data_IF_750985412613
#
_entry.id   IF_750985412613
#
_cell.length_a   1.000
_cell.length_b   1.000
_cell.length_c   1.000
_cell.angle_alpha   90.00
_cell.angle_beta   90.00
_cell.angle_gamma   90.00
#
_symmetry.space_group_name_H-M   'P 1'
#
loop_
_entity.id
_entity.type
_entity.pdbx_description
1 polymer ?
#
# COMPACT_ATOMS: atom_id res chain seq x y z
N UNK A 1 11.59 7.91 -12.58
CA UNK A 1 11.07 7.04 -13.48
C UNK A 1 10.15 6.01 -13.05
N UNK A 2 9.10 5.83 -13.82
CA UNK A 2 8.41 4.73 -12.98
C UNK A 2 9.36 3.08 -13.64
N UNK A 3 9.43 2.37 -12.33
CA UNK A 3 10.13 1.44 -12.59
C UNK A 3 8.70 -0.36 -13.04
N UNK A 4 9.49 -1.13 -13.60
CA UNK A 4 8.51 -2.35 -13.60
C UNK A 4 8.65 -3.12 -12.25
N UNK A 5 7.92 -4.16 -11.51
CA UNK A 5 7.71 -4.83 -11.02
C UNK A 5 7.45 -6.52 -11.86
N UNK A 6 6.47 -6.40 -12.02
CA UNK A 6 6.26 -7.80 -12.97
C UNK A 6 5.14 -7.17 -13.96
N UNK A 7 4.84 -7.95 -14.87
CA UNK A 7 3.75 -7.73 -16.12
C UNK A 7 2.41 -7.15 -15.16
N UNK A 8 2.68 -5.69 -16.19
CA UNK A 8 1.23 -4.69 -16.28
C UNK A 8 1.11 -4.36 -14.86
N UNK A 9 2.29 -4.17 -13.83
CA UNK A 9 2.89 -3.55 -12.22
C UNK A 9 4.01 -2.89 -12.50
N UNK A 10 3.30 -1.54 -11.82
CA UNK A 10 5.01 -0.68 -11.53
C UNK A 10 4.68 0.14 -10.20
N UNK A 11 5.89 0.17 -9.72
CA UNK A 11 6.06 1.43 -9.27
C UNK A 11 6.96 3.04 -9.84
N UNK A 12 6.78 3.67 -8.50
CA UNK A 12 7.69 4.96 -8.35
C UNK A 12 7.54 5.18 -7.24
N UNK A 13 8.88 4.87 -6.45
CA UNK A 13 9.45 5.22 -5.21
C UNK A 13 9.67 6.74 -5.12
N UNK A 14 9.76 7.57 -3.49
CA UNK A 14 10.01 8.71 -3.61
C UNK A 14 10.28 9.01 -1.86
N UNK A 15 11.33 8.96 -1.92
CA UNK A 15 12.09 10.01 -0.65
C UNK A 15 11.43 10.84 0.21
N UNK A 16 11.13 11.44 1.42
CA UNK A 16 10.91 12.22 2.44
C UNK A 16 11.50 12.48 3.87
N UNK A 17 11.58 13.42 3.90
CA UNK A 17 12.27 13.67 5.38
C UNK A 17 11.12 14.50 6.22
N UNK A 18 10.76 12.86 7.43
CA UNK A 18 9.72 13.26 8.63
C UNK A 18 10.38 14.23 9.53
N UNK A 19 9.35 14.89 10.44
CA UNK A 19 10.07 15.37 11.83
C UNK A 19 11.13 14.65 12.54
N UNK A 20 12.32 15.12 13.10
CA UNK A 20 13.31 14.33 13.51
C UNK A 20 14.72 13.91 12.65
N UNK A 21 14.36 14.06 11.38
CA UNK A 21 15.36 13.38 10.32
C UNK A 21 15.27 12.47 10.07
N UNK A 22 14.62 11.92 10.16
CA UNK A 22 14.28 10.50 9.78
C UNK A 22 13.80 10.23 8.07
N UNK A 23 14.90 9.67 7.59
CA UNK A 23 14.18 9.76 6.10
C UNK A 23 13.13 8.30 5.77
N UNK A 24 12.31 8.29 5.17
CA UNK A 24 11.60 7.46 4.84
C UNK A 24 11.23 7.66 3.15
N UNK A 25 10.87 6.38 2.98
CA UNK A 25 10.21 6.46 0.88
C UNK A 25 8.85 6.24 1.34
N UNK A 26 7.93 6.68 0.20
CA UNK A 26 6.56 5.91 0.23
C UNK A 26 6.68 5.24 -1.50
N UNK A 27 6.12 4.83 -1.56
CA UNK A 27 5.90 4.17 -3.20
C UNK A 27 4.16 3.98 -3.46
N UNK A 28 4.35 4.82 -4.24
CA UNK A 28 2.98 4.54 -5.69
C UNK A 28 2.93 3.29 -6.61
N UNK A 29 1.77 2.30 -6.53
CA UNK A 29 2.06 1.50 -7.33
C UNK A 29 1.34 1.43 -8.52
N UNK A 30 1.64 1.13 -9.31
CA UNK A 30 0.60 1.37 -10.78
C UNK A 30 0.40 -0.48 -11.71
N UNK A 31 -1.53 -0.60 -11.53
CA UNK A 31 -1.75 -1.08 -11.95
C UNK A 31 -2.43 -0.93 -13.55
N UNK A 32 -2.01 -1.87 -14.52
CA UNK A 32 -2.68 -1.78 -15.48
C UNK A 32 -4.21 -2.73 -15.57
N UNK A 33 -5.08 -2.38 -15.82
CA UNK A 33 -6.55 -3.49 -15.51
C UNK A 33 -6.40 -3.99 -16.98
N UNK A 34 -7.69 -5.30 -17.28
CA UNK A 34 -7.73 -5.70 -17.80
C UNK A 34 -8.01 -5.01 -19.36
N UNK A 35 -8.63 -3.62 -18.73
CA UNK A 35 -9.64 -3.03 -19.73
C UNK A 35 -8.39 -1.88 -20.21
N UNK A 36 -7.32 -1.78 -19.98
CA UNK A 36 -6.25 -1.16 -20.21
C UNK A 36 -6.00 0.19 -19.23
N UNK A 37 -7.24 0.38 -18.71
CA UNK A 37 -7.14 1.38 -17.51
C UNK A 37 -6.04 1.32 -16.55
N UNK A 38 -5.84 2.72 -16.00
CA UNK A 38 -4.28 2.28 -15.04
C UNK A 38 -5.08 2.81 -13.42
N UNK A 39 -5.15 2.16 -12.48
CA UNK A 39 -4.94 2.21 -11.43
C UNK A 39 -4.14 2.62 -10.35
N UNK A 40 -3.71 3.74 -10.09
CA UNK A 40 -2.79 4.07 -8.88
C UNK A 40 -3.55 4.30 -7.59
N UNK A 41 -2.45 3.27 -6.62
CA UNK A 41 -2.11 3.63 -5.81
C UNK A 41 -1.19 3.98 -4.51
N UNK A 42 -1.64 4.18 -3.83
CA UNK A 42 -0.77 5.47 -2.89
C UNK A 42 0.28 6.72 -3.56
N UNK A 43 -0.52 7.64 -4.20
CA UNK A 43 0.05 8.19 -4.83
C UNK A 43 1.41 8.95 -4.33
N UNK A 44 2.66 9.16 -4.91
CA UNK A 44 3.53 9.95 -4.67
C UNK A 44 4.03 11.00 -5.52
N UNK A 45 4.50 12.25 -5.66
CA UNK A 45 5.19 13.12 -6.44
C UNK A 45 5.23 13.10 -8.08
N UNK A 46 4.78 13.36 -9.08
CA UNK A 46 4.72 13.12 -10.01
C UNK A 46 5.41 14.01 -10.82
N UNK A 47 6.76 13.77 -11.69
CA UNK A 47 7.32 14.24 -12.17
C UNK A 47 6.79 14.82 -14.17
N UNK A 48 6.89 15.77 -15.01
CA UNK A 48 6.31 15.36 -15.92
C UNK A 48 6.72 14.64 -16.81
N UNK A 49 7.94 13.73 -16.85
CA UNK A 49 8.27 12.79 -17.40
C UNK A 49 7.51 10.89 -16.80
N UNK A 50 7.28 11.39 -15.93
CA UNK A 50 6.20 10.07 -14.45
C UNK A 50 4.86 10.53 -15.17
N UNK A 51 4.56 11.10 -15.47
CA UNK A 51 2.70 11.42 -15.94
C UNK A 51 2.56 11.31 -17.40
N UNK A 52 3.92 11.78 -18.79
CA UNK A 52 3.98 10.84 -19.87
C UNK A 52 4.03 9.77 -20.07
N UNK A 53 4.57 9.15 -19.23
CA UNK A 53 5.35 7.46 -19.14
C UNK A 53 3.77 6.80 -18.21
N UNK A 54 3.09 7.09 -17.87
CA UNK A 54 1.76 6.75 -17.22
C UNK A 54 0.60 6.89 -18.37
N UNK A 55 0.55 8.23 -19.08
CA UNK A 55 0.31 8.37 -20.57
C UNK A 55 0.51 7.27 -21.70
N UNK A 56 1.48 7.20 -21.40
CA UNK A 56 1.91 5.88 -22.14
C UNK A 56 1.50 4.44 -22.34
N UNK A 57 1.12 4.37 -21.08
CA UNK A 57 0.76 2.79 -20.44
C UNK A 57 -0.54 2.74 -20.45
N UNK A 58 -1.36 3.78 -20.02
CA UNK A 58 -2.95 3.45 -20.48
C UNK A 58 -3.79 5.10 -19.77
N UNK A 59 -4.91 4.96 -19.70
CA UNK A 59 -6.02 6.07 -18.95
C UNK A 59 -5.67 5.70 -17.62
N UNK A 60 -5.42 6.98 -17.09
CA UNK A 60 -5.42 6.76 -15.62
C UNK A 60 -6.95 6.92 -15.23
N UNK A 61 -7.57 6.03 -14.80
CA UNK A 61 -9.14 5.91 -14.34
C UNK A 61 -9.35 5.97 -13.02
N UNK A 62 -8.43 5.56 -11.63
CA UNK A 62 -8.50 5.40 -10.34
C UNK A 62 -7.28 5.56 -9.80
N UNK A 63 -7.58 6.54 -8.46
CA UNK A 63 -7.27 6.65 -7.81
C UNK A 63 -7.16 6.43 -6.26
N UNK A 64 -6.59 5.42 -5.83
CA UNK A 64 -6.50 4.92 -4.53
C UNK A 64 -5.77 5.24 -3.34
N UNK A 65 -6.36 6.19 -2.02
CA UNK A 65 -5.76 6.35 -1.05
C UNK A 65 -6.13 5.14 0.13
N UNK A 66 -4.92 4.04 -0.19
CA UNK A 66 -5.52 2.59 1.29
C UNK A 66 -5.68 2.13 2.25
N UNK A 67 -5.31 3.81 2.52
CA UNK A 67 -5.09 4.06 4.35
C UNK A 67 -5.28 5.85 4.69
N UNK A 68 -5.78 5.67 6.14
CA UNK A 68 -5.27 6.84 6.68
C UNK A 68 -3.88 7.70 6.89
N UNK A 69 -2.80 7.35 6.16
CA UNK A 69 -1.65 7.70 6.22
C UNK A 69 -1.02 7.97 4.82
N UNK A 70 -1.32 7.06 3.78
CA UNK A 70 -0.65 7.24 2.45
C UNK A 70 -1.74 7.84 1.49
N UNK A 71 -1.90 9.08 1.48
CA UNK A 71 -3.03 10.27 1.39
C UNK A 71 -2.45 11.43 0.78
N UNK A 72 -1.17 12.04 0.97
CA UNK A 72 -0.78 13.05 1.00
C UNK A 72 -0.97 13.46 -0.42
N UNK A 73 -0.71 12.40 -1.10
CA UNK A 73 -0.68 13.78 -2.61
C UNK A 73 -1.47 13.17 -3.37
N UNK A 74 -2.56 13.00 -3.11
CA UNK A 74 -3.80 12.32 -3.66
C UNK A 74 -4.25 13.72 -4.19
N UNK A 75 -4.58 14.67 -4.04
CA UNK A 75 -4.72 16.18 -4.51
C UNK A 75 -4.49 16.57 -5.86
N UNK A 76 -2.78 16.08 -5.83
CA UNK A 76 -1.81 16.68 -6.42
C UNK A 76 -1.77 15.58 -7.59
N UNK A 77 -2.73 14.31 -7.63
CA UNK A 77 -2.15 12.99 -8.82
C UNK A 77 -3.62 13.59 -9.24
N UNK A 78 -5.18 13.87 -8.70
CA UNK A 78 -6.27 14.18 -9.30
C UNK A 78 -6.36 15.60 -10.34
N UNK A 79 -5.18 16.56 -9.62
CA UNK A 79 -4.85 17.69 -10.43
C UNK A 79 -4.54 17.22 -11.55
N UNK A 80 -3.50 16.19 -11.60
CA UNK A 80 -2.82 15.68 -12.76
C UNK A 80 -3.71 14.93 -13.73
N UNK A 81 -4.49 13.96 -13.22
CA UNK A 81 -5.41 13.17 -13.80
C UNK A 81 -7.32 13.66 -13.46
N UNK A 82 -7.62 14.58 -14.05
CA UNK A 82 -8.98 15.37 -13.65
C UNK A 82 -10.15 14.13 -13.77
N UNK A 83 -9.93 13.62 -14.63
CA UNK A 83 -11.05 12.43 -14.85
C UNK A 83 -10.65 11.13 -14.21
N UNK A 84 -10.14 10.98 -13.69
CA UNK A 84 -9.57 9.71 -12.28
C UNK A 84 -10.98 9.70 -11.46
N UNK A 85 -11.36 8.75 -11.12
CA UNK A 85 -12.32 8.63 -10.09
C UNK A 85 -11.32 8.40 -8.50
N UNK A 86 -11.38 8.84 -7.36
CA UNK A 86 -10.93 9.00 -6.09
C UNK A 86 -11.36 8.02 -5.12
N UNK A 87 -10.93 7.16 -4.93
CA UNK A 87 -11.25 5.92 -3.51
C UNK A 87 -10.27 6.13 -2.31
N UNK A 88 -11.21 6.58 -1.38
CA UNK A 88 -9.92 6.16 -0.41
C UNK A 88 -10.62 5.62 0.94
N UNK A 89 -9.70 4.97 2.28
CA UNK A 89 -9.91 4.70 3.25
C UNK A 89 -11.59 4.90 4.11
N UNK A 90 -12.00 4.20 4.78
CA UNK A 90 -12.65 4.43 5.66
C UNK A 90 -12.61 5.82 6.43
N UNK A 91 -13.46 6.50 6.96
CA UNK A 91 -12.53 7.79 7.37
C UNK A 91 -11.77 8.81 6.94
N UNK A 92 -11.15 8.50 5.91
CA UNK A 92 -10.32 9.59 5.08
C UNK A 92 -11.16 11.08 4.86
N UNK A 93 -12.40 11.16 4.76
CA UNK A 93 -12.86 12.04 4.25
C UNK A 93 -13.37 12.93 5.72
N UNK A 94 -13.21 12.59 7.31
CA UNK A 94 -12.92 13.38 7.62
C UNK A 94 -11.89 13.96 7.85
N UNK A 95 -10.99 13.47 7.90
CA UNK A 95 -9.35 14.29 7.88
C UNK A 95 -9.03 14.87 6.54
N UNK A 96 -9.76 14.44 5.52
CA UNK A 96 -9.16 15.49 4.00
C UNK A 96 -10.50 16.08 3.39
N UNK A 97 -11.32 16.81 4.39
CA UNK A 97 -12.75 17.19 3.94
C UNK A 97 -12.48 18.27 2.47
N UNK A 98 -11.18 18.78 1.81
CA UNK A 98 -10.80 18.45 0.50
C UNK A 98 -11.17 17.53 -0.49
N UNK A 99 -11.00 16.55 -0.21
CA UNK A 99 -11.51 15.09 -1.15
C UNK A 99 -12.82 15.08 -0.70
N UNK A 100 -13.77 15.81 -0.67
CA UNK A 100 -15.16 15.26 -0.40
C UNK A 100 -15.88 14.45 -1.62
N UNK A 101 -15.10 14.64 -2.90
CA UNK A 101 -15.84 14.23 -3.75
C UNK A 101 -15.41 12.48 -3.98
N UNK A 102 -14.59 12.17 -2.93
CA UNK A 102 -13.96 10.52 -2.86
C UNK A 102 -15.17 9.69 -2.41
N UNK A 103 -14.41 8.21 -3.58
CA UNK A 103 -15.48 7.38 -2.68
C UNK A 103 -15.09 6.28 -1.77
N UNK A 104 -15.69 6.36 -0.90
CA UNK A 104 -15.27 5.42 0.35
C UNK A 104 -14.92 4.16 -0.34
N UNK A 105 -13.73 3.45 0.25
CA UNK A 105 -13.30 1.95 -0.07
C UNK A 105 -14.38 1.23 0.86
N UNK A 106 -14.93 0.22 0.51
CA UNK A 106 -15.62 -0.54 1.36
C UNK A 106 -15.21 -2.16 1.30
N UNK A 107 -15.64 -3.01 2.25
CA UNK A 107 -15.21 -4.15 2.40
C UNK A 107 -15.52 -5.19 0.61
N UNK A 108 -16.21 -4.97 0.15
CA UNK A 108 -16.42 -5.25 -0.63
C UNK A 108 -15.71 -4.75 -2.60
N UNK A 109 -15.31 -5.32 -3.18
CA UNK A 109 -14.60 -5.62 -3.72
C UNK A 109 -15.27 -4.73 -5.17
N UNK A 110 -14.76 -3.22 -5.77
CA UNK A 110 -15.81 -2.60 -6.71
C UNK A 110 -15.33 -3.24 -8.21
N UNK A 111 -16.40 -3.66 -8.85
CA UNK A 111 -16.40 -4.23 -10.21
C UNK A 111 -15.90 -3.78 -11.46
N UNK A 112 -15.14 -2.90 -11.62
CA UNK A 112 -14.35 -1.92 -11.90
C UNK A 112 -12.66 -2.39 -12.28
N UNK A 113 -12.51 -3.22 -11.13
CA UNK A 113 -10.93 -3.62 -10.63
C UNK A 113 -11.10 -4.98 -9.98
N UNK A 114 -12.54 -6.08 -10.09
CA UNK A 114 -12.11 -6.81 -9.57
C UNK A 114 -11.75 -8.08 -10.31
N UNK A 115 -11.64 -7.70 -12.11
CA UNK A 115 -11.60 -9.05 -12.58
C UNK A 115 -9.97 -9.12 -11.78
N UNK A 116 -8.82 -7.98 -12.12
CA UNK A 116 -7.29 -7.92 -11.72
C UNK A 116 -7.15 -7.94 -10.36
N UNK A 117 -7.84 -7.58 -9.51
CA UNK A 117 -7.48 -7.44 -7.91
C UNK A 117 -8.48 -7.70 -6.96
N UNK A 118 -7.88 -8.85 -5.95
CA UNK A 118 -8.75 -9.15 -4.67
C UNK A 118 -8.44 -8.11 -3.90
N UNK A 119 -9.10 -7.60 -2.88
CA UNK A 119 -9.20 -6.64 -1.11
C UNK A 119 -9.38 -7.56 -0.29
N UNK A 120 -8.88 -7.21 0.82
CA UNK A 120 -8.99 -7.53 2.33
C UNK A 120 -8.74 -6.04 3.23
N UNK A 121 -9.84 -5.74 3.78
CA UNK A 121 -9.92 -4.40 4.68
C UNK A 121 -8.97 -5.26 5.82
N UNK A 122 -8.28 -4.41 6.59
CA UNK A 122 -7.71 -4.92 7.32
C UNK A 122 -8.13 -4.57 9.11
N UNK A 123 -8.88 -5.49 9.47
CA UNK A 123 -10.26 -5.37 11.14
C UNK A 123 -9.18 -5.07 11.94
N UNK A 124 -9.42 -4.60 12.93
CA UNK A 124 -8.77 -4.80 14.49
C UNK A 124 -7.97 -4.06 14.26
N UNK A 125 -7.37 -2.63 13.35
CA UNK A 125 -6.36 -1.38 13.86
C UNK A 125 -6.97 -0.58 12.90
N UNK A 126 -7.71 -0.08 13.69
CA UNK A 126 -8.74 1.02 13.39
C UNK A 126 -8.01 2.41 13.33
N UNK A 127 -6.94 2.67 13.67
CA UNK A 127 -5.97 3.94 13.23
C UNK A 127 -5.67 3.52 11.89
N UNK A 128 -5.22 2.38 11.40
CA UNK A 128 -4.95 2.56 10.27
C UNK A 128 -6.02 2.85 8.74
N UNK A 129 -7.40 1.43 9.27
CA UNK A 129 -8.02 1.51 8.39
C UNK A 129 -7.14 1.29 6.70
N UNK A 130 -6.51 0.20 6.87
CA UNK A 130 -5.90 -0.23 5.72
C UNK A 130 -6.48 -1.44 4.60
N UNK A 131 -6.51 -0.75 3.57
CA UNK A 131 -7.25 -2.17 2.57
C UNK A 131 -5.68 -2.27 1.91
N UNK A 132 -5.57 -4.16 1.90
CA UNK A 132 -4.73 -4.93 1.63
C UNK A 132 -4.84 -5.24 -0.08
N UNK A 133 -4.10 -5.11 -1.07
CA UNK A 133 -4.75 -5.55 -2.50
C UNK A 133 -3.85 -6.82 -3.22
N UNK A 134 -4.24 -7.42 -3.77
CA UNK A 134 -3.98 -8.85 -4.39
C UNK A 134 -4.41 -8.75 -6.03
N UNK A 135 -2.77 -8.28 -6.40
CA UNK A 135 -2.98 -8.90 -8.01
C UNK A 135 -2.79 -9.91 -8.74
N UNK A 136 -3.65 -10.64 -9.08
CA UNK A 136 -4.15 -11.62 -9.23
C UNK A 136 -3.05 -11.99 -10.23
N UNK A 137 -3.03 -11.51 -11.75
CA UNK A 137 -2.08 -12.22 -12.67
C UNK A 137 -0.56 -12.07 -12.29
N UNK A 138 -0.21 -11.10 -11.29
CA UNK A 138 1.29 -10.91 -11.18
C UNK A 138 1.39 -11.65 -9.67
N UNK A 139 0.46 -12.30 -8.93
CA UNK A 139 0.70 -13.19 -7.58
C UNK A 139 1.03 -11.98 -6.85
N UNK A 140 0.60 -10.60 -6.80
CA UNK A 140 1.88 -9.74 -5.57
C UNK A 140 0.81 -9.10 -4.40
N UNK A 141 1.19 -9.44 -3.64
CA UNK A 141 0.63 -8.48 -2.55
C UNK A 141 1.04 -7.54 -2.41
N UNK A 142 0.08 -6.17 -2.41
CA UNK A 142 0.01 -4.27 -2.18
C UNK A 142 -0.14 -4.34 -0.84
N UNK A 143 0.70 -4.09 0.49
CA UNK A 143 0.73 -3.19 1.20
C UNK A 143 0.96 -2.36 1.73
N UNK A 144 0.98 -1.34 2.44
CA UNK A 144 1.27 0.03 3.01
C UNK A 144 2.06 -0.31 3.95
N UNK A 145 0.94 0.07 5.67
CA UNK A 145 1.91 0.87 6.62
C UNK A 145 1.72 -0.50 7.65
N UNK A 146 0.81 -1.58 7.43
CA UNK A 146 0.52 -2.92 8.21
C UNK A 146 1.24 -3.78 7.88
N UNK A 147 2.52 -4.11 7.17
CA UNK A 147 3.86 -4.61 6.88
C UNK A 147 4.47 -3.61 6.23
N UNK A 148 5.82 -3.78 6.89
CA UNK A 148 7.07 -2.80 6.31
C UNK A 148 8.56 -3.38 6.14
N UNK A 149 9.52 -3.30 5.39
CA UNK A 149 10.30 -3.84 5.24
C UNK A 149 11.21 -2.61 4.80
N UNK A 150 12.71 -2.50 6.21
CA UNK A 150 13.65 -1.39 5.55
C UNK A 150 14.69 -2.17 5.67
N UNK A 151 15.46 -2.11 4.14
CA UNK A 151 16.75 -2.56 4.02
C UNK A 151 17.98 -1.80 3.00
N UNK A 152 18.72 -2.00 3.16
CA UNK A 152 19.93 -1.20 2.58
C UNK A 152 20.34 -0.13 4.23
N UNK A 153 21.79 0.52 3.29
CA UNK A 153 22.10 2.13 3.88
C UNK A 153 20.39 2.56 4.07
N UNK A 154 20.57 3.55 5.55
CA UNK A 154 20.04 4.53 5.60
C UNK A 154 20.54 5.36 7.18
N UNK A 155 20.40 6.81 6.87
CA UNK A 155 20.47 7.50 7.98
C UNK A 155 20.50 7.01 9.34
N UNK A 156 21.28 7.56 10.33
CA UNK A 156 20.93 7.05 11.68
C UNK A 156 19.58 7.01 12.36
N UNK A 157 19.12 7.92 11.92
CA UNK A 157 17.88 8.05 12.94
C UNK A 157 16.80 6.89 12.28
N UNK A 158 16.63 7.01 10.75
CA UNK A 158 16.01 5.99 9.93
C UNK A 158 16.39 4.72 10.90
N UNK A 159 17.79 4.20 10.85
CA UNK A 159 18.28 3.01 10.83
C UNK A 159 18.23 2.95 12.59
N UNK A 160 18.10 3.80 13.36
CA UNK A 160 17.62 3.33 15.24
C UNK A 160 15.93 3.00 14.88
N UNK A 161 15.09 4.04 14.25
CA UNK A 161 13.35 4.17 13.71
C UNK A 161 13.02 2.24 13.27
N UNK A 162 13.82 1.94 12.06
CA UNK A 162 13.32 0.55 11.64
C UNK A 162 14.22 -0.66 12.60
N UNK A 163 15.10 -0.44 13.72
CA UNK A 163 15.25 -1.49 14.06
C UNK A 163 14.10 -1.26 15.62
N UNK A 164 13.87 -0.01 16.04
CA UNK A 164 12.79 -0.12 17.57
C UNK A 164 11.68 -0.76 17.05
N UNK A 165 11.07 -0.71 16.01
CA UNK A 165 9.86 -0.94 15.71
C UNK A 165 10.10 -2.26 14.54
N UNK A 166 11.26 -2.45 14.77
CA UNK A 166 11.06 -4.14 14.23
C UNK A 166 11.02 -4.81 12.76
N UNK A 167 11.32 -3.10 11.71
CA UNK A 167 11.12 -3.70 10.43
C UNK A 167 12.49 -3.56 9.68
N UNK A 168 13.84 -3.05 10.05
CA UNK A 168 15.14 -3.89 9.80
C UNK A 168 15.29 -4.73 9.30
N UNK A 169 15.49 -4.93 7.81
CA UNK A 169 16.08 -5.77 7.15
C UNK A 169 15.29 -7.04 7.38
N UNK A 170 13.87 -7.09 7.55
CA UNK A 170 12.91 -7.60 7.36
C UNK A 170 11.51 -7.28 7.75
N UNK A 171 10.42 -8.18 6.96
CA UNK A 171 9.06 -7.86 6.63
C UNK A 171 8.24 -8.37 7.97
N UNK A 172 8.26 -7.07 8.37
CA UNK A 172 7.23 -7.19 10.02
C UNK A 172 6.18 -6.46 9.87
N UNK A 173 5.06 -6.72 10.65
CA UNK A 173 4.50 -5.44 11.09
C UNK A 173 5.28 -4.82 12.58
N UNK A 174 5.14 -3.43 12.22
CA UNK A 174 6.00 -2.45 12.83
C UNK A 174 5.19 -2.57 14.19
N UNK A 175 6.17 -2.70 15.24
CA UNK A 175 5.50 -2.89 16.72
C UNK A 175 4.80 -1.42 17.27
N UNK A 176 4.50 -0.51 16.54
CA UNK A 176 3.93 0.31 16.64
C UNK A 176 2.12 0.37 16.52
N UNK A 177 2.41 -0.14 15.52
CA UNK A 177 1.31 -1.21 14.47
C UNK A 177 0.28 -2.16 15.69
N UNK A 178 1.62 -3.23 16.34
CA UNK A 178 1.25 -4.43 17.06
C UNK A 178 0.30 -3.95 18.62
N UNK A 179 1.45 -2.36 18.99
CA UNK A 179 0.58 -1.94 20.45
C UNK A 179 -0.51 -1.15 19.93
N UNK A 180 -1.35 -0.72 18.62
CA UNK A 180 -2.29 0.07 18.36
C UNK A 180 -3.52 -0.81 18.06
N UNK A 181 -3.31 -1.93 17.62
CA UNK A 181 -4.47 -3.17 17.78
C UNK A 181 -5.14 -3.00 18.61
N UNK A 182 -6.56 -3.03 18.52
CA UNK A 182 -7.81 -3.34 19.08
C UNK A 182 -8.53 -4.21 19.48
N UNK A 183 -8.54 -4.80 18.51
CA UNK A 183 -9.20 -6.30 17.99
C UNK A 183 -8.10 -7.42 17.56
N UNK A 184 -7.46 -8.13 18.47
CA UNK A 184 -6.50 -9.14 17.86
C UNK A 184 -7.44 -10.46 17.52
N UNK A 185 -8.53 -10.57 17.49
CA UNK A 185 -9.14 -11.72 16.67
C UNK A 185 -9.57 -11.13 15.09
N UNK A 186 -10.37 -9.92 15.64
CA UNK A 186 -10.42 -9.41 13.66
C UNK A 186 -9.32 -9.02 13.52
N UNK A 187 -8.44 -8.87 13.74
CA UNK A 187 -6.85 -8.56 13.10
C UNK A 187 -6.13 -10.37 13.08
N UNK A 188 -6.62 -10.80 13.36
CA UNK A 188 -6.14 -12.67 12.99
C UNK A 188 -6.94 -13.01 12.16
N UNK A 189 -8.20 -12.99 12.15
CA UNK A 189 -8.81 -12.89 10.74
C UNK A 189 -9.18 -12.69 9.59
N UNK A 190 -8.74 -11.02 9.31
CA UNK A 190 -7.74 -10.65 8.19
C UNK A 190 -6.25 -10.90 8.10
N UNK A 191 -5.92 -11.39 8.93
CA UNK A 191 -4.53 -11.65 8.58
C UNK A 191 -4.70 -13.39 7.31
N UNK A 192 -5.19 -14.21 8.27
CA UNK A 192 -5.98 -14.96 7.51
C UNK A 192 -6.50 -15.36 6.38
N UNK A 193 -7.44 -14.46 6.49
CA UNK A 193 -7.49 -13.87 4.28
C UNK A 193 -6.55 -13.84 3.70
N UNK A 194 -6.02 -12.82 3.88
CA UNK A 194 -4.30 -12.04 3.61
C UNK A 194 -3.93 -13.56 2.66
N UNK A 195 -3.24 -14.28 3.97
CA UNK A 195 -2.33 -15.65 4.13
C UNK A 195 -3.06 -16.65 3.09
N UNK A 196 -4.75 -16.77 3.07
CA UNK A 196 -5.00 -17.12 1.72
C UNK A 196 -4.69 -16.88 -0.23
N UNK A 197 -4.46 -15.53 0.13
CA UNK A 197 -4.12 -15.10 -1.25
C UNK A 197 -2.21 -15.93 -1.64
N UNK A 198 -2.94 -16.41 -2.87
CA UNK A 198 -1.71 -17.40 -3.52
C UNK A 198 -0.25 -16.49 -4.15
N UNK A 199 -0.03 -15.65 -3.36
CA UNK A 199 1.33 -13.90 -3.28
C UNK A 199 2.28 -14.87 -3.59
N UNK A 200 3.34 -14.73 -4.59
CA UNK A 200 5.13 -14.79 -4.56
C UNK A 200 5.83 -13.59 -4.05
N UNK A 201 5.14 -12.47 -4.13
CA UNK A 201 5.57 -11.18 -4.40
C UNK A 201 5.34 -10.23 -3.24
N UNK A 202 5.71 -9.32 -2.52
CA UNK A 202 4.94 -7.97 -1.75
C UNK A 202 5.49 -6.98 -1.69
N UNK A 203 4.34 -6.11 -2.72
CA UNK A 203 4.99 -4.30 -2.30
C UNK A 203 4.81 -3.74 -1.17
N UNK A 204 6.08 -3.34 -0.76
CA UNK A 204 5.50 -2.53 0.59
C UNK A 204 5.57 -0.90 0.13
N UNK A 205 4.89 -0.06 1.02
CA UNK A 205 4.98 1.13 1.16
C UNK A 205 6.03 1.76 0.93
N UNK A 206 6.88 1.18 2.18
CA UNK A 206 8.83 1.73 2.29
C UNK A 206 10.17 0.54 1.83
N UNK A 207 10.51 1.24 1.29
CA UNK A 207 11.47 0.84 1.21
C UNK A 207 12.12 -0.18 -0.11
N UNK A 208 11.31 -1.82 0.45
CA UNK A 208 11.72 -2.82 -0.15
C UNK A 208 10.18 -3.24 -0.91
N UNK A 209 10.89 -4.57 -1.73
CA UNK A 209 9.99 -5.25 -2.09
C UNK A 209 10.26 -6.87 -1.88
N UNK A 210 9.39 -7.77 -1.43
CA UNK A 210 9.94 -9.26 -1.04
C UNK A 210 9.84 -9.72 -2.21
N UNK A 211 10.54 -10.13 -2.81
CA UNK A 211 10.75 -11.13 -4.07
C UNK A 211 10.50 -12.90 -3.56
N UNK A 212 11.19 -13.40 -2.64
CA UNK A 212 11.53 -14.07 -2.04
C UNK A 212 10.76 -14.73 -0.85
N UNK A 213 10.52 -15.82 -1.12
CA UNK A 213 9.60 -16.76 0.51
C UNK A 213 8.67 -15.65 0.80
N UNK A 214 8.02 -14.66 -0.32
CA UNK A 214 7.20 -13.47 0.26
C UNK A 214 5.87 -14.21 1.24
N UNK A 215 5.55 -15.16 0.85
CA UNK A 215 4.10 -15.66 1.86
C UNK A 215 4.67 -16.26 3.12
N UNK A 216 5.56 -16.53 3.37
CA UNK A 216 6.48 -17.07 4.60
C UNK A 216 6.84 -15.74 5.45
N UNK A 217 7.59 -15.17 4.57
CA UNK A 217 7.52 -13.71 5.28
C UNK A 217 6.32 -12.93 6.00
N UNK A 218 5.39 -12.48 4.78
CA UNK A 218 4.03 -12.09 5.68
C UNK A 218 3.74 -13.11 7.18
N UNK A 219 3.29 -14.42 6.41
CA UNK A 219 3.22 -15.07 7.71
C UNK A 219 3.90 -15.09 8.98
N UNK A 220 5.16 -15.39 9.07
CA UNK A 220 6.04 -15.03 10.00
C UNK A 220 5.94 -12.99 10.56
N UNK A 221 5.95 -12.33 9.71
CA UNK A 221 5.16 -10.79 10.55
C UNK A 221 3.65 -11.40 11.05
N UNK A 222 2.78 -12.13 10.29
CA UNK A 222 1.33 -11.91 10.93
C UNK A 222 1.43 -12.73 12.42
N UNK A 223 2.74 -13.29 12.60
CA UNK A 223 2.42 -14.35 13.64
C UNK A 223 2.45 -13.55 14.59
N UNK A 224 2.37 -12.02 15.00
CA UNK A 224 2.18 -10.81 16.10
C UNK A 224 0.52 -11.03 16.76
N UNK A 225 -0.27 -11.30 15.69
CA UNK A 225 -1.71 -11.65 15.91
C UNK A 225 -2.67 -12.95 16.37
N UNK A 226 -0.84 -13.57 16.70
CA UNK A 226 -1.35 -15.19 17.15
C UNK A 226 -1.70 -16.03 16.24
N UNK A 227 -2.09 -17.51 16.31
CA UNK A 227 -2.04 -18.32 15.13
C UNK A 227 -3.59 -18.62 14.61
N UNK A 228 -3.66 -18.48 13.15
CA UNK A 228 -4.91 -19.07 12.81
C UNK A 228 -5.28 -19.91 13.63
N UNK A 229 -6.82 -20.23 14.12
CA UNK A 229 -7.20 -21.29 14.10
C UNK A 229 -8.03 -22.23 12.97
#
# INVERSE_FOLDING_TARGET
MLKSIAPELWHLQRDFALVGGIRISSRMTVVRLADASLWLHAPVPLSADVRSQLAALGDVRYIVAPNKLHHLFVTDCAAAFPAAAIYGAPGLKKKRPDLAAMRELTREIEPQWSQDLEQTFFDGFPLGNETIWFHKRSRTLIVTDLCQCWQGEMPFASKLYASLTGVRNRLAVPRTIQLAVKNREAARASAAKILGYPFERVVTAHNSIVEHDAHAAVERAFACFGPAR
#
